data_IF_975885308226
#
_entry.id   IF_975885308226
#
_cell.length_a   1.000
_cell.length_b   1.000
_cell.length_c   1.000
_cell.angle_alpha   90.00
_cell.angle_beta   90.00
_cell.angle_gamma   90.00
#
_symmetry.space_group_name_H-M   'P 1'
#
loop_
_entity.id
_entity.type
_entity.pdbx_description
1 polymer ?
#
# COMPACT_ATOMS: atom_id res chain seq x y z
N UNK A 1 8.32 -93.77 21.79
CA UNK A 1 7.25 -94.83 20.83
C UNK A 1 7.77 -95.61 20.48
N UNK A 2 6.59 -96.81 20.61
CA UNK A 2 6.83 -98.02 20.55
C UNK A 2 7.00 -98.11 18.98
N UNK A 3 8.14 -99.00 18.84
CA UNK A 3 8.32 -99.07 17.01
C UNK A 3 7.05 -100.34 16.47
N UNK A 4 5.40 -100.75 16.70
CA UNK A 4 4.43 -101.05 16.30
C UNK A 4 3.27 -99.73 15.86
N UNK A 5 3.86 -98.78 16.58
CA UNK A 5 3.03 -97.16 16.14
C UNK A 5 3.50 -96.44 14.79
N UNK A 6 4.67 -96.76 14.95
CA UNK A 6 5.54 -96.03 13.75
C UNK A 6 5.38 -97.31 12.87
N UNK A 7 5.03 -98.36 12.68
CA UNK A 7 4.80 -99.68 11.52
C UNK A 7 2.94 -99.44 11.55
N UNK A 8 2.32 -99.13 11.96
CA UNK A 8 0.85 -98.87 11.91
C UNK A 8 1.04 -97.77 11.31
N UNK A 9 1.34 -96.50 11.52
CA UNK A 9 1.27 -95.22 10.87
C UNK A 9 1.94 -95.19 9.40
N UNK A 10 3.02 -96.00 9.76
CA UNK A 10 3.77 -96.13 8.00
C UNK A 10 2.56 -97.16 7.03
N UNK A 11 2.36 -98.57 7.68
CA UNK A 11 1.40 -98.97 6.71
C UNK A 11 0.08 -97.94 6.42
N UNK A 12 -0.56 -97.73 7.83
CA UNK A 12 -1.89 -97.01 7.11
C UNK A 12 -1.22 -95.39 6.04
N UNK A 13 -0.37 -95.21 5.98
CA UNK A 13 0.00 -94.29 5.30
C UNK A 13 0.46 -94.66 3.60
N UNK A 14 0.41 -95.74 3.90
CA UNK A 14 1.53 -96.91 2.80
C UNK A 14 0.26 -97.28 1.74
N UNK A 15 -0.89 -97.76 2.52
CA UNK A 15 -2.01 -98.72 1.84
C UNK A 15 -3.00 -97.45 1.41
N UNK A 16 -2.69 -96.34 0.83
CA UNK A 16 -4.26 -95.38 0.18
C UNK A 16 -5.44 -95.61 1.18
N UNK A 17 -5.92 -96.51 1.99
CA UNK A 17 -6.89 -96.53 2.63
C UNK A 17 -7.93 -95.46 2.89
N UNK A 18 -7.13 -94.25 3.55
CA UNK A 18 -7.20 -92.79 3.31
C UNK A 18 -8.26 -91.99 2.51
N UNK A 19 -7.69 -92.36 1.13
CA UNK A 19 -7.87 -91.86 -0.23
C UNK A 19 -9.38 -92.28 -0.46
N UNK A 20 -9.72 -93.58 0.15
CA UNK A 20 -10.62 -94.07 -0.38
C UNK A 20 -11.98 -93.94 0.21
N UNK A 21 -11.84 -93.12 1.49
CA UNK A 21 -13.07 -92.97 2.48
C UNK A 21 -13.23 -91.62 2.41
N UNK A 22 -14.72 -91.44 2.06
CA UNK A 22 -15.26 -90.21 1.81
C UNK A 22 -15.55 -89.63 2.56
N UNK A 23 -15.37 -89.41 3.64
CA UNK A 23 -15.20 -89.11 5.34
C UNK A 23 -14.09 -88.44 5.20
N UNK A 24 -12.89 -88.62 4.79
CA UNK A 24 -11.42 -88.08 4.36
C UNK A 24 -11.72 -86.74 3.64
N UNK A 25 -12.64 -87.22 2.69
CA UNK A 25 -12.77 -86.13 1.59
C UNK A 25 -13.60 -84.52 2.28
N UNK A 26 -14.68 -84.91 3.19
CA UNK A 26 -15.52 -83.93 3.78
C UNK A 26 -15.12 -83.81 4.76
N UNK A 27 -14.17 -84.08 5.72
CA UNK A 27 -12.93 -83.16 6.44
C UNK A 27 -12.27 -82.39 5.78
N UNK A 28 -11.38 -82.52 4.61
CA UNK A 28 -10.47 -81.84 3.89
C UNK A 28 -11.40 -80.65 3.03
N UNK A 29 -12.65 -80.96 2.94
CA UNK A 29 -13.50 -79.47 2.02
C UNK A 29 -13.37 -78.53 2.81
N UNK A 30 -14.16 -79.31 4.13
CA UNK A 30 -14.44 -78.71 5.51
C UNK A 30 -13.52 -77.76 5.33
N UNK A 31 -12.14 -78.11 5.95
CA UNK A 31 -11.26 -77.57 6.47
C UNK A 31 -10.82 -76.18 5.44
N UNK A 32 -10.92 -76.33 3.73
CA UNK A 32 -10.60 -75.64 2.83
C UNK A 32 -11.65 -74.52 3.04
N UNK A 33 -12.84 -74.77 3.50
CA UNK A 33 -13.99 -74.27 3.28
C UNK A 33 -13.35 -73.09 4.06
N UNK A 34 -13.36 -73.56 5.58
CA UNK A 34 -13.33 -72.34 6.88
C UNK A 34 -12.48 -72.11 6.81
N UNK A 35 -10.78 -72.03 6.04
CA UNK A 35 -9.76 -71.29 5.55
C UNK A 35 -9.90 -70.73 4.91
N UNK A 36 -10.75 -70.39 3.59
CA UNK A 36 -11.41 -69.97 2.75
C UNK A 36 -12.41 -68.56 3.50
N UNK A 37 -12.83 -69.20 4.35
CA UNK A 37 -14.08 -68.24 5.16
C UNK A 37 -12.78 -67.12 5.87
N UNK A 38 -11.92 -67.85 6.52
CA UNK A 38 -10.98 -66.84 7.43
C UNK A 38 -10.23 -65.96 6.49
N UNK A 39 -9.90 -66.74 5.97
CA UNK A 39 -8.71 -66.14 4.54
C UNK A 39 -10.00 -64.81 4.33
N UNK A 40 -10.92 -64.94 3.41
CA UNK A 40 -11.64 -64.12 3.09
C UNK A 40 -12.18 -62.53 4.02
N UNK A 41 -12.30 -62.89 5.23
CA UNK A 41 -12.62 -62.34 5.85
C UNK A 41 -11.60 -61.46 6.90
N UNK A 42 -10.18 -61.78 6.92
CA UNK A 42 -9.34 -61.22 7.10
C UNK A 42 -8.70 -60.04 6.04
N UNK A 43 -8.96 -60.60 4.81
CA UNK A 43 -8.37 -59.58 3.50
C UNK A 43 -9.52 -58.85 3.63
N UNK A 44 -10.71 -58.88 3.86
CA UNK A 44 -12.07 -57.66 4.31
C UNK A 44 -11.61 -56.53 4.89
N UNK A 45 -11.38 -57.36 5.95
CA UNK A 45 -10.96 -56.81 7.49
C UNK A 45 -9.72 -55.53 6.78
N UNK A 46 -8.50 -55.94 6.52
CA UNK A 46 -7.48 -55.31 6.30
C UNK A 46 -7.58 -54.13 5.19
N UNK A 47 -8.71 -54.96 4.45
CA UNK A 47 -8.94 -54.09 3.42
C UNK A 47 -9.57 -52.91 3.40
N UNK A 48 -10.44 -53.10 4.18
CA UNK A 48 -11.18 -51.93 4.91
C UNK A 48 -11.05 -50.96 5.88
N UNK A 49 -9.97 -51.79 6.76
CA UNK A 49 -8.60 -50.33 7.87
C UNK A 49 -7.74 -49.62 6.96
N UNK A 50 -7.28 -50.44 5.83
CA UNK A 50 -6.46 -49.77 4.76
C UNK A 50 -7.45 -48.66 3.99
N UNK A 51 -8.51 -48.84 3.41
CA UNK A 51 -9.20 -47.77 2.81
C UNK A 51 -9.47 -46.77 4.19
N UNK A 52 -10.22 -47.25 5.40
CA UNK A 52 -10.24 -46.09 6.43
C UNK A 52 -9.42 -45.19 6.36
N UNK A 53 -8.14 -45.88 6.64
CA UNK A 53 -6.69 -45.46 7.07
C UNK A 53 -6.32 -44.12 6.18
N UNK A 54 -6.40 -44.78 4.53
CA UNK A 54 -6.72 -43.69 3.49
C UNK A 54 -7.65 -42.85 3.50
N UNK A 55 -8.39 -42.84 3.75
CA UNK A 55 -9.48 -41.69 3.52
C UNK A 55 -9.52 -40.82 4.65
N UNK A 56 -8.55 -40.93 6.12
CA UNK A 56 -7.99 -40.64 7.24
C UNK A 56 -7.24 -39.64 6.56
N UNK A 57 -6.29 -40.15 6.00
CA UNK A 57 -4.76 -39.30 5.53
C UNK A 57 -5.43 -38.50 4.73
N UNK A 58 -6.37 -38.73 3.73
CA UNK A 58 -6.38 -37.68 2.68
C UNK A 58 -7.81 -36.37 3.44
N UNK A 59 -8.01 -36.83 4.29
CA UNK A 59 -8.81 -35.69 5.08
C UNK A 59 -7.99 -35.05 6.14
N UNK A 60 -6.95 -35.75 6.28
CA UNK A 60 -6.15 -34.73 7.20
C UNK A 60 -5.21 -33.73 5.74
N UNK A 61 -5.00 -34.45 4.99
CA UNK A 61 -4.19 -33.65 3.54
C UNK A 61 -4.84 -32.66 3.48
N UNK A 62 -6.40 -32.36 3.01
CA UNK A 62 -7.72 -32.06 2.72
C UNK A 62 -7.58 -30.63 4.03
N UNK A 63 -7.59 -30.83 4.76
CA UNK A 63 -7.84 -29.89 6.05
C UNK A 63 -6.38 -28.83 6.26
N UNK A 64 -5.40 -29.86 6.19
CA UNK A 64 -4.24 -28.86 5.95
C UNK A 64 -4.17 -28.29 4.95
N UNK A 65 -4.40 -28.28 3.85
CA UNK A 65 -4.68 -27.83 2.18
C UNK A 65 -5.44 -26.60 2.81
N UNK A 66 -6.38 -26.59 2.80
CA UNK A 66 -7.76 -26.16 3.17
C UNK A 66 -6.98 -24.62 4.63
N UNK A 67 -6.50 -25.31 5.77
CA UNK A 67 -5.86 -24.40 6.60
C UNK A 67 -4.81 -23.10 6.02
N UNK A 68 -4.25 -23.78 4.87
CA UNK A 68 -2.94 -23.21 4.75
C UNK A 68 -3.58 -22.02 3.31
N UNK A 69 -4.54 -22.33 2.46
CA UNK A 69 -5.18 -21.73 1.43
C UNK A 69 -5.90 -20.60 2.36
N UNK A 70 -6.58 -20.94 3.13
CA UNK A 70 -7.29 -19.96 4.27
C UNK A 70 -6.12 -18.85 5.33
N UNK A 71 -5.13 -19.21 5.29
CA UNK A 71 -4.34 -18.64 5.96
C UNK A 71 -3.49 -17.62 5.09
N UNK A 72 -3.36 -18.42 3.90
CA UNK A 72 -2.57 -17.04 2.63
C UNK A 72 -3.76 -16.09 1.92
N UNK A 73 -4.77 -16.38 2.15
CA UNK A 73 -5.89 -15.86 1.49
C UNK A 73 -5.97 -14.51 2.36
N UNK A 74 -6.25 -14.93 3.79
CA UNK A 74 -6.39 -13.52 4.97
C UNK A 74 -5.07 -12.95 4.96
N UNK A 75 -3.58 -13.66 4.68
CA UNK A 75 -2.66 -12.63 4.61
C UNK A 75 -2.85 -11.52 3.72
N UNK A 76 -2.63 -12.48 2.38
CA UNK A 76 -3.62 -11.37 1.14
C UNK A 76 -4.34 -10.38 1.10
N UNK A 77 -5.29 -11.00 1.87
CA UNK A 77 -6.63 -9.52 2.18
C UNK A 77 -5.87 -8.61 3.27
N UNK A 78 -5.24 -8.95 4.15
CA UNK A 78 -4.52 -7.94 4.90
C UNK A 78 -3.74 -7.20 4.52
N UNK A 79 -2.65 -7.57 3.66
CA UNK A 79 -1.53 -7.27 2.73
C UNK A 79 -2.74 -6.02 1.51
N UNK A 80 -3.25 -6.44 0.86
CA UNK A 80 -4.09 -5.66 0.26
C UNK A 80 -4.62 -4.14 0.63
N UNK A 81 -5.46 -4.49 1.85
CA UNK A 81 -6.15 -3.74 2.82
C UNK A 81 -5.02 -2.65 3.07
N UNK A 82 -3.80 -2.56 3.90
CA UNK A 82 -2.56 -2.11 4.16
C UNK A 82 -2.17 -1.74 2.95
N UNK A 83 -2.05 -1.77 1.79
CA UNK A 83 -1.79 -0.89 0.94
C UNK A 83 -2.91 -0.36 -0.22
N UNK A 84 -3.92 -0.20 0.58
CA UNK A 84 -5.14 0.41 0.00
C UNK A 84 -5.17 1.35 0.59
N UNK A 85 -4.82 1.15 2.28
CA UNK A 85 -5.21 2.30 3.05
C UNK A 85 -4.26 2.95 3.22
N UNK A 86 -2.48 2.70 3.08
CA UNK A 86 -1.68 3.65 2.61
C UNK A 86 -2.21 4.55 1.47
N UNK A 87 -2.07 3.80 0.08
CA UNK A 87 -2.22 4.70 -0.64
C UNK A 87 -3.18 5.81 -0.82
N UNK A 88 -4.71 5.55 -0.33
CA UNK A 88 -5.61 6.41 0.24
C UNK A 88 -4.85 7.56 1.35
N UNK A 89 -4.14 6.94 1.97
CA UNK A 89 -3.92 8.08 3.56
C UNK A 89 -2.73 8.82 2.70
N UNK A 90 -2.17 8.21 1.87
CA UNK A 90 -0.76 9.51 0.72
C UNK A 90 -1.89 10.43 0.16
N UNK A 91 -2.88 10.20 -0.77
CA UNK A 91 -4.02 10.61 -1.80
C UNK A 91 -4.41 11.94 -0.68
N UNK A 92 -4.93 11.66 0.10
CA UNK A 92 -5.68 12.52 1.40
C UNK A 92 -4.96 13.65 1.86
N UNK A 93 -3.58 13.02 2.11
CA UNK A 93 -2.45 14.13 2.38
C UNK A 93 -1.81 14.79 1.44
N UNK A 94 -1.74 14.26 0.25
CA UNK A 94 -1.49 15.16 -0.97
C UNK A 94 -2.88 16.20 -1.32
N UNK A 95 -3.75 15.91 -1.30
CA UNK A 95 -4.90 16.61 -1.23
C UNK A 95 -4.74 18.37 -0.28
N UNK A 96 -4.72 17.86 1.42
CA UNK A 96 -4.80 18.58 2.16
C UNK A 96 -3.25 19.46 1.92
N UNK A 97 -2.26 19.42 1.58
CA UNK A 97 -1.19 19.91 1.26
C UNK A 97 -1.32 20.30 0.18
N UNK A 98 -1.88 20.05 -1.01
CA UNK A 98 -2.16 21.41 -2.13
C UNK A 98 -3.51 22.33 -1.46
N UNK A 99 -4.11 21.91 -1.10
CA UNK A 99 -5.07 23.16 -0.72
C UNK A 99 -4.50 23.73 0.65
N UNK A 100 -3.20 23.48 1.58
CA UNK A 100 -2.39 24.19 2.57
C UNK A 100 -1.51 25.15 1.04
N UNK A 101 -0.81 25.01 0.06
CA UNK A 101 -0.26 25.64 -0.78
C UNK A 101 -1.10 26.40 -1.52
N UNK A 102 -2.05 26.10 -1.99
CA UNK A 102 -2.99 27.53 -2.51
C UNK A 102 -3.26 28.40 -1.65
N UNK A 103 -3.53 28.29 -0.13
CA UNK A 103 -3.52 29.15 0.91
C UNK A 103 -2.80 30.27 1.22
N UNK A 104 -1.19 29.14 0.95
CA UNK A 104 -0.09 30.52 0.85
C UNK A 104 0.01 30.66 -0.13
N UNK A 105 0.27 30.38 -1.00
CA UNK A 105 0.48 31.51 -2.85
C UNK A 105 -0.40 32.46 -2.47
N UNK A 106 -1.72 31.94 -2.09
CA UNK A 106 -2.25 33.35 -1.96
C UNK A 106 -2.02 34.65 -1.15
N UNK A 107 -1.60 34.13 0.45
CA UNK A 107 -1.06 35.20 1.69
C UNK A 107 0.15 35.28 1.07
N UNK A 108 1.03 34.17 0.35
CA UNK A 108 2.30 35.49 0.06
C UNK A 108 2.21 36.90 -1.22
N UNK A 109 1.58 36.27 -2.00
CA UNK A 109 0.72 37.88 -3.06
C UNK A 109 0.09 38.71 -1.88
N UNK A 110 -0.62 38.27 -1.36
CA UNK A 110 -1.28 39.36 -0.36
C UNK A 110 -0.21 40.24 0.52
N UNK A 111 0.60 39.13 1.32
CA UNK A 111 1.80 39.91 1.66
C UNK A 111 2.70 40.71 1.40
N UNK A 112 2.78 40.41 -0.02
CA UNK A 112 3.59 41.63 -0.94
C UNK A 112 2.93 42.78 -0.95
N UNK A 113 1.40 43.12 -1.32
CA UNK A 113 0.82 44.19 -1.40
C UNK A 113 0.83 44.94 -0.23
N UNK A 114 0.54 44.64 0.99
CA UNK A 114 0.62 44.93 2.46
C UNK A 114 2.25 45.21 2.52
N UNK A 115 3.06 44.41 2.60
CA UNK A 115 4.06 45.07 3.04
C UNK A 115 4.18 46.39 2.08
N UNK A 116 4.56 46.38 0.99
CA UNK A 116 4.71 47.71 0.10
C UNK A 116 3.56 48.63 0.99
N UNK A 117 2.46 48.63 0.86
CA UNK A 117 1.54 49.70 1.15
C UNK A 117 2.08 50.22 2.92
N UNK A 118 2.80 49.23 3.97
CA UNK A 118 3.10 49.76 4.90
C UNK A 118 4.23 50.65 4.60
N UNK A 119 5.19 49.90 3.68
CA UNK A 119 6.22 50.66 3.06
C UNK A 119 6.59 51.84 2.73
N UNK A 120 5.56 52.34 1.68
CA UNK A 120 5.46 53.32 0.69
C UNK A 120 4.44 54.10 1.78
N UNK A 121 3.27 54.19 2.30
CA UNK A 121 2.25 55.12 2.74
C UNK A 121 1.96 54.71 4.14
N UNK A 122 3.01 53.92 4.57
CA UNK A 122 2.75 54.07 6.41
C UNK A 122 1.31 53.61 6.60
N UNK A 123 1.29 52.32 6.21
CA UNK A 123 -0.22 52.17 6.83
C UNK A 123 0.25 50.74 7.57
N UNK A 124 -0.86 50.25 8.25
CA UNK A 124 -0.46 49.06 8.91
C UNK A 124 -1.02 47.47 8.66
N UNK A 125 -0.75 47.31 7.78
CA UNK A 125 -1.63 46.07 7.15
C UNK A 125 -0.92 45.12 7.73
N UNK A 126 -1.22 43.81 8.50
CA UNK A 126 -0.72 42.66 8.68
C UNK A 126 -0.15 41.99 7.79
N UNK A 127 1.28 41.57 7.53
CA UNK A 127 1.61 40.80 6.47
C UNK A 127 2.84 39.63 6.83
N UNK A 128 3.04 38.10 5.80
CA UNK A 128 3.57 37.07 6.16
C UNK A 128 4.96 37.18 5.58
N UNK A 129 5.91 37.39 6.30
CA UNK A 129 7.34 37.45 5.39
C UNK A 129 7.66 35.87 4.93
N UNK A 130 7.24 35.28 6.40
CA UNK A 130 7.85 33.50 5.87
C UNK A 130 6.37 32.72 4.86
N UNK A 131 5.59 33.40 4.05
CA UNK A 131 4.49 32.84 3.46
C UNK A 131 4.90 32.40 2.31
N UNK A 132 6.08 33.06 1.64
CA UNK A 132 6.73 32.40 0.09
C UNK A 132 7.85 30.81 0.48
N UNK A 133 8.33 31.20 1.84
CA UNK A 133 9.21 30.43 2.46
C UNK A 133 8.61 28.46 2.62
N UNK A 134 7.00 28.88 3.05
CA UNK A 134 6.44 27.68 3.66
C UNK A 134 6.00 27.11 2.18
N UNK A 135 5.62 28.13 1.05
CA UNK A 135 4.97 27.33 0.10
C UNK A 135 6.26 26.48 -1.01
N UNK A 136 7.50 27.12 -0.60
CA UNK A 136 8.79 26.28 -0.85
C UNK A 136 8.88 25.03 -0.18
N UNK A 137 8.36 24.90 1.05
CA UNK A 137 8.34 23.20 1.40
C UNK A 137 7.56 22.42 1.27
N UNK A 138 6.40 23.14 0.96
CA UNK A 138 5.67 22.16 0.63
C UNK A 138 5.72 21.52 -0.66
N UNK A 139 5.88 22.22 -1.68
CA UNK A 139 6.14 22.26 -3.33
C UNK A 139 7.20 21.18 -3.13
N UNK A 140 8.24 21.32 -2.70
CA UNK A 140 9.63 20.53 -2.54
C UNK A 140 8.95 18.98 -2.15
N UNK A 141 8.25 19.19 -0.85
CA UNK A 141 8.17 17.63 -0.15
C UNK A 141 6.93 17.11 -0.96
N UNK A 142 5.52 17.35 -1.52
CA UNK A 142 4.94 16.77 -1.89
C UNK A 142 4.39 17.31 -3.50
N UNK A 143 4.72 17.84 -4.14
CA UNK A 143 4.51 18.77 -5.44
C UNK A 143 5.72 18.99 -6.12
N UNK A 144 6.75 17.84 -6.51
CA UNK A 144 8.14 18.12 -7.15
C UNK A 144 7.51 18.41 -9.12
N UNK A 145 6.19 18.22 -9.23
CA UNK A 145 5.43 19.09 -9.99
C UNK A 145 5.08 20.59 -10.59
N UNK A 146 5.24 20.86 -9.90
CA UNK A 146 5.01 22.23 -9.71
C UNK A 146 6.17 23.31 -9.71
N UNK A 147 7.04 22.52 -9.50
CA UNK A 147 8.37 23.02 -9.47
C UNK A 147 8.61 24.53 -10.48
N UNK A 148 8.07 23.80 -11.93
CA UNK A 148 9.00 25.50 -12.77
C UNK A 148 7.74 26.75 -12.53
N UNK A 149 6.38 25.98 -12.23
CA UNK A 149 5.62 27.07 -11.63
C UNK A 149 5.96 27.93 -10.53
N UNK A 150 6.45 27.46 -9.58
CA UNK A 150 6.38 27.68 -8.56
C UNK A 150 8.14 28.33 -8.28
N UNK A 151 9.01 28.39 -9.59
CA UNK A 151 10.20 29.01 -9.10
C UNK A 151 9.94 30.53 -9.95
N UNK A 152 8.72 30.21 -11.33
CA UNK A 152 8.06 31.64 -11.68
C UNK A 152 7.49 32.54 -10.53
N UNK A 153 7.01 31.89 -10.05
CA UNK A 153 6.38 32.82 -8.91
C UNK A 153 7.62 33.63 -7.91
N UNK A 154 8.20 32.62 -7.59
CA UNK A 154 8.87 33.25 -6.76
C UNK A 154 10.38 33.87 -7.39
N UNK A 155 10.75 33.82 -8.46
CA UNK A 155 11.54 34.94 -9.59
C UNK A 155 10.71 36.40 -9.89
N UNK A 156 9.15 36.59 -9.75
CA UNK A 156 8.73 37.34 -9.88
C UNK A 156 8.10 38.07 -8.66
N UNK A 157 8.34 37.35 -7.03
CA UNK A 157 7.90 37.96 -5.75
C UNK A 157 9.34 38.45 -5.50
N UNK A 158 10.59 37.72 -6.10
CA UNK A 158 11.88 38.40 -6.15
C UNK A 158 12.45 39.71 -6.22
N UNK A 159 11.61 39.60 -7.50
CA UNK A 159 11.94 41.04 -8.51
C UNK A 159 10.66 42.51 -7.58
N UNK A 160 9.75 41.79 -7.72
CA UNK A 160 8.76 42.66 -6.77
C UNK A 160 9.31 43.32 -5.30
N UNK A 161 9.57 42.23 -4.21
CA UNK A 161 10.62 42.67 -3.61
C UNK A 161 11.80 43.91 -3.51
N UNK A 162 12.41 43.38 -4.35
CA UNK A 162 14.05 44.19 -4.60
C UNK A 162 13.68 45.74 -4.94
N UNK A 163 12.13 45.82 -5.94
CA UNK A 163 11.66 46.97 -6.44
C UNK A 163 11.51 47.96 -5.02
N UNK A 164 10.83 47.14 -4.14
CA UNK A 164 10.24 47.61 -2.98
C UNK A 164 10.99 47.78 -2.22
N UNK A 165 11.92 47.17 -1.93
CA UNK A 165 13.42 47.77 -1.31
C UNK A 165 14.16 49.31 -1.63
N UNK A 166 14.06 49.03 -3.53
CA UNK A 166 14.35 50.44 -3.96
C UNK A 166 13.60 51.29 -3.71
N UNK A 167 12.57 51.50 -3.30
CA UNK A 167 11.32 52.38 -3.02
C UNK A 167 11.57 52.37 -1.43
N UNK A 168 11.82 51.78 -0.65
CA UNK A 168 11.87 52.06 0.86
C UNK A 168 13.62 52.90 1.08
N UNK A 169 14.47 52.75 0.10
CA UNK A 169 15.34 53.44 0.67
C UNK A 169 15.78 55.06 -0.18
N UNK A 170 14.96 55.04 -1.62
CA UNK A 170 14.20 56.41 -1.99
C UNK A 170 13.26 57.24 -1.36
N UNK A 171 12.45 56.47 -0.22
CA UNK A 171 11.51 57.22 0.49
C UNK A 171 12.63 58.03 1.53
N UNK A 172 13.73 56.87 2.52
CA UNK A 172 14.07 57.10 3.35
C UNK A 172 15.37 58.59 2.85
N UNK A 173 15.84 58.55 2.15
CA UNK A 173 16.66 59.17 1.42
C UNK A 173 15.83 60.81 1.28
N UNK A 174 15.10 60.44 1.08
CA UNK A 174 13.82 62.00 1.30
C UNK A 174 13.38 62.52 1.99
N UNK A 175 13.53 61.74 3.08
CA UNK A 175 13.15 61.96 4.75
C UNK A 175 14.19 62.63 5.22
N UNK A 176 15.71 62.04 4.97
CA UNK A 176 17.04 62.70 5.45
C UNK A 176 17.64 64.33 4.71
N UNK A 177 16.28 64.00 3.98
CA UNK A 177 16.29 65.33 2.82
C UNK A 177 15.35 66.97 3.78
N UNK A 178 14.30 66.21 4.48
CA UNK A 178 13.54 67.05 5.57
C UNK A 178 12.10 67.05 4.69
N UNK A 179 11.97 66.37 4.18
CA UNK A 179 10.60 65.78 3.17
C UNK A 179 10.06 65.49 4.14
N UNK A 180 8.28 65.82 4.27
CA UNK A 180 7.37 65.30 5.23
C UNK A 180 6.57 64.28 4.82
N UNK A 181 6.60 63.17 5.30
CA UNK A 181 6.34 61.92 5.00
C UNK A 181 6.20 61.32 3.32
N UNK A 182 7.64 61.76 2.97
CA UNK A 182 7.74 61.38 1.28
C UNK A 182 7.33 59.70 0.74
N UNK A 183 6.76 59.60 -0.28
CA UNK A 183 6.38 58.52 -1.16
C UNK A 183 7.29 58.47 -1.92
N UNK A 184 7.80 57.03 -2.83
CA UNK A 184 8.64 56.79 -3.73
C UNK A 184 8.89 57.67 -4.61
N UNK A 185 9.63 58.10 -5.48
CA UNK A 185 9.86 59.07 -6.54
C UNK A 185 8.72 58.58 -7.68
N UNK A 186 8.31 59.06 -8.77
CA UNK A 186 7.57 58.56 -9.89
C UNK A 186 8.26 57.39 -10.53
N UNK A 187 9.38 57.69 -10.90
CA UNK A 187 10.24 56.89 -11.87
C UNK A 187 10.11 55.66 -11.03
N UNK A 188 10.01 55.39 -9.50
CA UNK A 188 10.13 53.66 -9.27
C UNK A 188 8.82 53.31 -8.99
N UNK A 189 7.72 54.19 -8.91
CA UNK A 189 6.95 53.83 -8.92
C UNK A 189 5.86 53.37 -10.26
N UNK A 190 6.49 53.88 -11.47
CA UNK A 190 5.93 53.39 -13.16
C UNK A 190 6.63 52.20 -13.09
N UNK A 191 7.32 51.41 -12.61
CA UNK A 191 7.64 49.70 -12.37
C UNK A 191 6.56 48.85 -11.75
N UNK A 192 5.81 49.49 -11.18
CA UNK A 192 4.43 48.55 -10.24
C UNK A 192 3.92 47.91 -11.14
N UNK A 193 3.03 48.71 -11.16
CA UNK A 193 1.68 48.02 -12.68
C UNK A 193 2.56 46.33 -13.21
N UNK A 194 3.92 46.62 -14.23
CA UNK A 194 4.43 45.96 -14.92
C UNK A 194 4.92 44.35 -13.80
N UNK A 195 5.55 44.97 -12.27
CA UNK A 195 5.48 43.81 -11.77
C UNK A 195 4.73 42.72 -10.77
N UNK A 196 4.02 43.65 -10.73
CA UNK A 196 2.72 43.23 -9.93
C UNK A 196 1.84 42.13 -11.09
N UNK A 197 1.42 42.56 -11.95
CA UNK A 197 1.46 41.81 -13.13
C UNK A 197 1.85 40.66 -13.46
N UNK A 198 3.48 40.72 -13.20
CA UNK A 198 4.32 39.07 -13.50
C UNK A 198 3.85 38.71 -12.00
N UNK A 199 3.94 39.12 -11.10
CA UNK A 199 3.38 38.29 -10.03
C UNK A 199 1.85 37.60 -10.49
N UNK A 200 0.76 38.42 -10.48
CA UNK A 200 -0.55 37.67 -10.61
C UNK A 200 -0.25 36.94 -11.65
N UNK A 201 0.21 37.15 -12.76
CA UNK A 201 0.56 36.25 -14.20
C UNK A 201 1.13 34.57 -13.28
N UNK A 202 2.25 34.97 -12.68
CA UNK A 202 3.14 33.90 -12.24
C UNK A 202 1.94 32.97 -11.19
N UNK A 203 1.12 33.48 -10.14
CA UNK A 203 0.02 32.83 -9.37
C UNK A 203 -1.08 32.52 -10.19
N UNK A 204 -1.38 32.89 -11.75
CA UNK A 204 -2.45 32.36 -12.67
C UNK A 204 -2.22 31.26 -12.51
N UNK A 205 -0.63 30.67 -13.73
CA UNK A 205 -0.02 29.70 -14.12
C UNK A 205 0.23 28.91 -13.36
N UNK A 206 0.69 29.17 -11.82
CA UNK A 206 0.55 28.10 -10.53
C UNK A 206 -0.14 27.35 -10.61
N UNK A 207 -1.56 28.39 -10.17
CA UNK A 207 -2.68 27.84 -9.69
C UNK A 207 -3.83 26.49 -10.70
N UNK A 208 -3.56 27.27 -12.03
CA UNK A 208 -3.90 26.29 -13.33
C UNK A 208 -3.08 25.20 -13.23
N UNK A 209 -2.07 25.09 -13.23
CA UNK A 209 -1.11 23.35 -13.26
C UNK A 209 -1.35 22.84 -11.89
N UNK A 210 -1.69 23.68 -10.66
CA UNK A 210 -2.33 22.96 -9.21
C UNK A 210 -3.81 22.32 -9.44
N UNK A 211 -4.25 23.27 -10.10
CA UNK A 211 -6.01 22.57 -10.66
C UNK A 211 -5.79 21.32 -11.52
N UNK A 212 -5.01 20.89 -12.60
CA UNK A 212 -4.81 19.93 -13.15
C UNK A 212 -4.15 18.99 -12.74
N UNK A 213 -3.27 19.26 -11.48
CA UNK A 213 -3.07 17.93 -10.42
C UNK A 213 -4.07 17.76 -9.34
N UNK A 214 -4.72 18.83 -8.90
CA UNK A 214 -6.24 17.95 -8.22
C UNK A 214 -7.05 17.40 -9.24
N UNK A 215 -7.35 17.43 -10.27
CA UNK A 215 -7.73 16.45 -11.26
C UNK A 215 -7.00 15.60 -11.46
N UNK A 216 -6.34 15.21 -11.41
CA UNK A 216 -5.54 13.71 -11.82
C UNK A 216 -5.16 13.40 -10.00
N UNK A 217 -5.67 13.79 -9.15
CA UNK A 217 -5.53 13.29 -7.50
C UNK A 217 -6.90 12.64 -7.19
N UNK A 218 -7.97 13.26 -7.93
CA UNK A 218 -9.48 13.08 -8.06
C UNK A 218 -9.98 11.96 -9.01
N UNK A 219 -9.24 11.69 -10.31
CA UNK A 219 -9.18 10.71 -11.09
C UNK A 219 -9.29 9.51 -10.21
#
# INVERSE_FOLDING_TARGET
MTSTQLETLANLISNQTFTNDWKFYLVLVSLVLIGSFFGAYIKSYATEKAKNSAIMSDLSDIKTKLSETTRTTEKIKNELSHEYLRRQSLENLKREKLEEYFRLVYLSKASLQNEMLNAFYDVSEPYDPEALDRCGIIQRLYFPELRQNHLKFSNATSRYEQWSAIGRKDKAERMLKGEANPVPSESILHSHDELWEAVISSVHELVEAGNELAERLNS
#
